data_IF_082007362231
#
_entry.id   IF_082007362231
#
_cell.length_a   1.000
_cell.length_b   1.000
_cell.length_c   1.000
_cell.angle_alpha   90.00
_cell.angle_beta   90.00
_cell.angle_gamma   90.00
#
_symmetry.space_group_name_H-M   'P 1'
#
loop_
_entity.id
_entity.type
_entity.pdbx_description
1 polymer ?
#
# COMPACT_ATOMS: atom_id res chain seq x y z
N UNK A 1 -16.80 23.72 -9.57
CA UNK A 1 -16.33 24.13 -9.46
C UNK A 1 -15.83 23.44 -8.04
N UNK A 2 -15.13 23.38 -7.82
CA UNK A 2 -14.30 22.40 -6.74
C UNK A 2 -15.44 22.34 -5.43
N UNK A 3 -15.22 20.69 -4.78
CA UNK A 3 -16.37 20.86 -3.81
C UNK A 3 -15.86 21.37 -2.60
N UNK A 4 -16.45 21.87 -1.79
CA UNK A 4 -15.74 22.07 -0.35
C UNK A 4 -15.20 21.01 0.45
N UNK A 5 -13.83 21.15 1.17
CA UNK A 5 -13.19 20.46 1.57
C UNK A 5 -14.19 19.49 2.65
N UNK A 6 -14.20 18.34 3.12
CA UNK A 6 -14.97 17.20 4.21
C UNK A 6 -14.59 18.14 5.39
N UNK A 7 -14.70 18.51 6.36
CA UNK A 7 -14.32 18.74 7.82
C UNK A 7 -13.64 17.49 8.18
N UNK A 8 -12.30 18.02 9.08
CA UNK A 8 -11.64 17.00 10.00
C UNK A 8 -12.32 16.36 10.69
N UNK A 9 -13.22 16.86 11.48
CA UNK A 9 -14.21 16.47 12.45
C UNK A 9 -15.15 15.52 11.65
N UNK A 10 -15.02 14.99 10.57
CA UNK A 10 -16.42 14.60 9.72
C UNK A 10 -16.63 12.86 10.92
N UNK A 11 -17.57 12.91 11.45
CA UNK A 11 -17.23 10.97 11.87
C UNK A 11 -18.45 10.08 11.17
N UNK A 12 -17.24 9.63 9.97
CA UNK A 12 -17.81 8.41 8.79
C UNK A 12 -16.62 8.36 7.73
N UNK A 13 -17.59 7.45 7.43
CA UNK A 13 -16.43 6.71 5.86
C UNK A 13 -16.14 8.03 4.95
N UNK A 14 -14.87 8.33 4.73
CA UNK A 14 -15.00 9.05 3.17
C UNK A 14 -13.47 8.49 2.60
N UNK A 15 -13.57 7.49 2.15
CA UNK A 15 -12.54 6.62 1.69
C UNK A 15 -13.18 6.06 0.33
N UNK A 16 -12.50 5.49 -1.02
CA UNK A 16 -12.56 5.18 -2.13
C UNK A 16 -11.12 3.85 -2.64
N UNK A 17 -11.44 3.69 -3.55
CA UNK A 17 -10.55 3.15 -4.29
C UNK A 17 -9.54 3.83 -4.82
N UNK A 18 -7.89 3.56 -5.56
CA UNK A 18 -7.10 3.61 -5.99
C UNK A 18 -6.68 2.20 -6.53
N UNK A 19 -7.51 1.99 -8.11
CA UNK A 19 -6.85 0.43 -8.60
C UNK A 19 -6.59 0.15 -9.69
N UNK A 20 -5.77 -0.21 -10.68
CA UNK A 20 -5.40 -0.76 -11.54
C UNK A 20 -4.37 -1.89 -11.74
N UNK A 21 -4.45 -2.61 -13.04
CA UNK A 21 -3.79 -4.03 -13.38
C UNK A 21 -2.75 -3.53 -14.01
N UNK A 22 -1.62 -4.73 -13.59
CA UNK A 22 -0.59 -4.83 -14.58
C UNK A 22 0.10 -6.09 -15.29
N UNK A 23 0.61 -6.43 -16.23
CA UNK A 23 1.02 -7.90 -16.48
C UNK A 23 1.41 -8.70 -15.41
N UNK A 24 1.11 -9.58 -15.41
CA UNK A 24 2.23 -10.46 -14.10
C UNK A 24 3.44 -11.09 -14.39
N UNK A 25 4.29 -11.42 -15.58
CA UNK A 25 5.32 -11.80 -16.34
C UNK A 25 6.11 -10.30 -16.01
N UNK A 26 5.44 -9.16 -16.25
CA UNK A 26 6.36 -8.05 -16.17
C UNK A 26 6.54 -7.76 -14.92
N UNK A 27 5.74 -7.81 -14.01
CA UNK A 27 5.54 -7.67 -12.19
C UNK A 27 7.16 -8.82 -11.76
N UNK A 28 6.48 -9.75 -12.82
CA UNK A 28 7.64 -10.47 -11.73
C UNK A 28 9.01 -10.59 -12.35
N UNK A 29 9.55 -9.15 -13.54
CA UNK A 29 10.76 -9.51 -13.66
C UNK A 29 11.24 -8.53 -12.84
N UNK A 30 12.61 -9.27 -12.25
CA UNK A 30 13.54 -8.86 -11.13
C UNK A 30 13.70 -7.37 -11.66
N UNK A 31 14.45 -6.54 -10.61
CA UNK A 31 15.27 -5.34 -10.54
C UNK A 31 14.21 -4.31 -11.48
N UNK A 32 14.62 -2.87 -12.14
CA UNK A 32 13.96 -2.06 -12.52
C UNK A 32 12.86 -2.15 -13.33
N UNK A 33 12.87 -3.46 -14.24
CA UNK A 33 11.78 -3.15 -15.22
C UNK A 33 10.26 -3.99 -13.95
N UNK A 34 10.49 -4.67 -12.73
CA UNK A 34 9.48 -5.27 -12.28
C UNK A 34 9.00 -3.78 -11.42
N UNK A 35 9.96 -3.30 -10.88
CA UNK A 35 9.82 -2.20 -10.02
C UNK A 35 8.88 -0.98 -10.90
N UNK A 36 9.69 -0.56 -12.04
CA UNK A 36 8.68 0.46 -12.99
C UNK A 36 7.49 0.68 -13.09
N UNK A 37 6.95 -1.14 -13.89
CA UNK A 37 5.67 -1.65 -13.90
C UNK A 37 4.88 -1.38 -12.67
N UNK A 38 5.37 -1.59 -11.70
CA UNK A 38 4.36 -1.83 -10.19
C UNK A 38 4.23 -0.33 -9.79
N UNK A 39 5.41 0.68 -9.63
CA UNK A 39 5.11 2.23 -9.85
C UNK A 39 4.24 2.42 -10.72
N UNK A 40 4.14 2.61 -11.78
CA UNK A 40 3.18 2.97 -13.13
C UNK A 40 1.78 2.74 -13.22
N UNK A 41 1.76 1.38 -12.77
CA UNK A 41 0.32 0.85 -12.14
C UNK A 41 -0.09 1.84 -11.28
N UNK A 42 1.08 1.55 -10.21
CA UNK A 42 0.33 2.86 -8.48
C UNK A 42 -0.06 4.17 -9.19
N UNK A 43 0.94 4.58 -9.52
CA UNK A 43 0.62 6.01 -10.06
C UNK A 43 -0.44 6.52 -11.06
N UNK A 44 -0.93 5.60 -12.27
CA UNK A 44 -2.13 5.56 -12.62
C UNK A 44 -3.34 5.12 -12.22
N UNK A 45 -3.09 4.24 -10.98
CA UNK A 45 -4.45 4.61 -10.42
C UNK A 45 -4.48 5.14 -9.74
N UNK A 46 -3.56 5.92 -8.54
CA UNK A 46 -3.76 7.36 -8.01
C UNK A 46 -4.31 8.21 -8.58
N UNK A 47 -3.13 8.82 -10.31
CA UNK A 47 -4.36 10.14 -11.15
C UNK A 47 -5.37 9.34 -11.70
N UNK A 48 -6.17 8.46 -11.39
CA UNK A 48 -7.07 7.89 -12.14
C UNK A 48 -8.21 8.47 -10.94
N UNK A 49 -8.15 7.86 -10.47
CA UNK A 49 -8.76 8.45 -8.51
C UNK A 49 -9.08 9.77 -8.86
N UNK A 50 -7.75 10.56 -8.81
CA UNK A 50 -7.90 11.75 -8.17
C UNK A 50 -8.02 12.68 -9.44
N UNK A 51 -7.92 12.51 -10.38
CA UNK A 51 -8.22 13.48 -11.68
C UNK A 51 -9.26 13.34 -12.18
N UNK A 52 -9.91 11.96 -12.60
CA UNK A 52 -10.98 11.77 -13.29
C UNK A 52 -12.18 11.98 -12.29
N UNK A 53 -11.92 11.85 -10.88
CA UNK A 53 -13.04 11.69 -9.66
C UNK A 53 -13.38 10.54 -9.80
N UNK A 54 -12.68 9.39 -10.11
CA UNK A 54 -13.47 8.00 -10.24
C UNK A 54 -13.86 7.48 -9.15
N UNK A 55 -13.16 8.33 -7.92
CA UNK A 55 -13.41 8.15 -6.26
C UNK A 55 -14.91 8.31 -5.94
N UNK A 56 -15.79 9.65 -6.77
CA UNK A 56 -16.71 10.55 -6.75
C UNK A 56 -18.12 9.56 -6.86
N UNK A 57 -18.48 8.59 -7.55
CA UNK A 57 -18.74 7.83 -7.91
C UNK A 57 -18.62 5.94 -7.52
N UNK A 58 -18.98 5.96 -6.16
CA UNK A 58 -19.09 4.69 -5.37
C UNK A 58 -19.37 2.94 -6.11
N UNK A 59 -20.29 3.45 -6.95
CA UNK A 59 -20.99 2.09 -7.76
C UNK A 59 -20.00 1.43 -8.66
N UNK A 60 -19.17 2.13 -9.43
CA UNK A 60 -18.10 2.38 -10.76
C UNK A 60 -16.84 1.99 -9.82
N UNK A 61 -16.14 2.35 -8.80
CA UNK A 61 -15.15 2.04 -8.86
C UNK A 61 -15.08 0.45 -7.85
N UNK A 62 -16.02 0.48 -7.27
CA UNK A 62 -16.64 -1.12 -6.06
C UNK A 62 -17.42 -1.91 -7.25
N UNK A 63 -17.69 -1.66 -8.47
CA UNK A 63 -17.54 -2.43 -9.66
C UNK A 63 -16.26 -3.18 -10.10
N UNK A 64 -15.52 -2.13 -10.18
CA UNK A 64 -13.92 -2.36 -10.42
C UNK A 64 -13.30 -3.21 -9.15
N UNK A 65 -13.97 -2.95 -8.45
CA UNK A 65 -12.99 -3.75 -6.95
C UNK A 65 -13.05 -5.22 -7.27
N UNK A 66 -14.99 -5.63 -7.62
CA UNK A 66 -15.75 -6.74 -7.27
C UNK A 66 -15.00 -7.23 -8.99
N UNK A 67 -14.81 -6.75 -9.89
CA UNK A 67 -14.31 -7.70 -10.88
C UNK A 67 -13.10 -7.91 -10.86
N UNK A 68 -12.42 -7.49 -10.16
CA UNK A 68 -10.72 -7.87 -10.04
C UNK A 68 -10.63 -8.78 -8.91
N UNK A 69 -11.33 -8.78 -7.86
CA UNK A 69 -11.77 -9.46 -6.91
C UNK A 69 -12.34 -11.34 -7.57
N UNK A 70 -13.31 -11.07 -8.45
CA UNK A 70 -13.83 -12.12 -9.36
C UNK A 70 -12.93 -13.00 -10.73
N UNK A 71 -12.30 -11.68 -10.94
CA UNK A 71 -10.92 -12.31 -12.00
C UNK A 71 -10.13 -13.52 -11.78
N UNK A 72 -9.80 -13.80 -10.39
CA UNK A 72 -8.50 -14.49 -10.09
C UNK A 72 -7.17 -14.40 -10.21
N UNK A 73 -7.02 -12.80 -10.70
CA UNK A 73 -5.55 -12.86 -11.20
C UNK A 73 -5.08 -12.33 -10.08
N UNK A 74 -5.31 -12.65 -8.82
CA UNK A 74 -4.70 -11.63 -7.61
C UNK A 74 -4.68 -10.04 -7.34
N UNK A 75 -5.52 -9.89 -6.58
CA UNK A 75 -5.21 -8.34 -5.70
C UNK A 75 -4.52 -8.59 -4.64
N UNK A 76 -3.73 -7.49 -4.67
CA UNK A 76 -3.37 -7.09 -3.48
C UNK A 76 -3.56 -6.07 -2.93
N UNK A 77 -4.22 -5.69 -1.91
CA UNK A 77 -5.05 -4.84 -1.40
C UNK A 77 -4.00 -3.89 -0.27
N UNK A 78 -4.21 -2.31 0.49
CA UNK A 78 -3.43 -1.93 1.15
C UNK A 78 -4.49 -1.90 2.75
N UNK A 79 -3.85 -1.84 3.49
CA UNK A 79 -4.27 -1.60 4.81
C UNK A 79 -3.90 -0.47 5.80
N UNK A 80 -3.99 0.29 6.03
CA UNK A 80 -3.50 1.55 6.83
C UNK A 80 -2.80 2.76 5.71
N UNK A 81 -2.14 3.49 6.49
CA UNK A 81 -2.10 4.95 5.88
C UNK A 81 -0.69 5.53 7.30
N UNK A 82 0.66 5.80 6.48
CA UNK A 82 1.24 6.39 7.48
C UNK A 82 0.82 7.77 7.79
N UNK A 83 -0.22 8.24 7.25
CA UNK A 83 -0.88 9.66 7.72
C UNK A 83 -1.43 9.33 9.04
N UNK A 84 -1.78 7.98 9.26
CA UNK A 84 -2.86 7.70 10.63
C UNK A 84 -2.21 8.12 11.94
N UNK A 85 -0.58 8.20 11.68
CA UNK A 85 0.03 8.25 12.88
C UNK A 85 -0.39 7.89 14.27
N UNK A 86 -0.65 6.56 13.85
CA UNK A 86 -0.75 5.57 15.10
C UNK A 86 0.59 5.40 16.49
N UNK A 87 1.18 5.31 15.85
CA UNK A 87 2.71 5.19 16.86
C UNK A 87 2.31 6.53 17.49
N UNK A 88 1.71 7.54 17.19
CA UNK A 88 1.15 9.18 17.98
C UNK A 88 0.58 9.29 19.35
N UNK A 89 0.00 7.82 19.03
CA UNK A 89 -0.89 7.74 20.10
C UNK A 89 -0.07 7.24 21.38
N UNK A 90 -0.73 8.17 22.62
CA UNK A 90 0.29 7.96 23.90
C UNK A 90 -1.47 7.95 25.25
N UNK A 91 -1.52 7.23 25.82
CA UNK A 91 -2.61 6.82 27.02
C UNK A 91 -1.42 7.80 28.31
N UNK A 92 -0.44 7.91 28.21
CA UNK A 92 -0.10 8.40 29.40
C UNK A 92 1.48 7.76 30.12
N UNK A 93 1.68 6.73 29.00
CA UNK A 93 2.71 5.75 29.22
C UNK A 93 3.87 5.31 28.29
N UNK A 94 3.80 6.92 27.48
CA UNK A 94 4.20 6.50 26.09
C UNK A 94 4.04 5.92 24.92
N UNK A 95 4.62 6.54 23.92
CA UNK A 95 4.15 5.78 22.26
C UNK A 95 4.22 4.22 22.25
N UNK A 96 3.59 3.69 21.75
CA UNK A 96 3.17 2.63 21.16
C UNK A 96 4.41 1.70 21.00
N UNK A 97 4.85 0.51 21.48
CA UNK A 97 6.27 -0.34 21.06
C UNK A 97 6.25 -1.12 19.62
N UNK A 98 5.11 -1.08 19.32
CA UNK A 98 4.32 -1.84 18.35
C UNK A 98 3.25 -1.98 17.63
N UNK A 99 2.67 -1.29 16.53
CA UNK A 99 1.30 -1.43 15.85
C UNK A 99 1.18 -2.71 15.17
N UNK A 100 0.35 -3.25 14.84
CA UNK A 100 -0.26 -4.50 14.15
C UNK A 100 -1.62 -4.52 13.70
N UNK A 101 -2.01 -4.27 12.17
CA UNK A 101 -3.13 -4.55 11.80
C UNK A 101 -3.47 -6.31 11.53
N UNK A 102 -3.85 -6.68 12.60
CA UNK A 102 -4.34 -8.01 12.97
C UNK A 102 -5.22 -8.48 11.55
N UNK A 103 -6.16 -7.71 11.43
CA UNK A 103 -7.37 -8.57 10.05
C UNK A 103 -6.71 -8.79 9.16
N UNK A 104 -5.17 -8.21 8.48
CA UNK A 104 -4.87 -8.56 7.04
C UNK A 104 -4.45 -9.81 7.38
N UNK A 105 -4.48 -10.85 8.13
CA UNK A 105 -3.63 -11.69 8.17
C UNK A 105 -5.24 -12.81 7.49
N UNK A 106 -5.99 -12.11 7.86
CA UNK A 106 -7.41 -13.13 6.84
C UNK A 106 -8.16 -12.75 6.04
N UNK A 107 -7.19 -11.29 5.15
CA UNK A 107 -7.46 -10.74 4.29
C UNK A 107 -6.31 -10.90 2.72
N UNK A 108 -5.33 -11.29 3.21
CA UNK A 108 -4.22 -11.65 2.31
C UNK A 108 -3.59 -9.76 2.30
N UNK A 109 -4.36 -8.82 2.81
CA UNK A 109 -3.82 -7.41 2.36
C UNK A 109 -2.62 -7.20 3.03
N UNK A 110 -1.79 -6.14 2.68
CA UNK A 110 -0.60 -5.84 3.26
C UNK A 110 -1.10 -4.25 4.49
N UNK A 111 -0.36 -4.71 5.17
CA UNK A 111 -0.13 -3.57 6.74
C UNK A 111 0.45 -2.50 6.41
N UNK A 112 0.37 -1.04 6.48
CA UNK A 112 1.19 -0.17 6.39
C UNK A 112 0.77 1.11 7.34
N UNK A 113 2.01 1.55 8.03
CA UNK A 113 1.94 2.34 9.44
C UNK A 113 3.08 3.20 8.60
N UNK A 114 3.14 4.42 9.33
CA UNK A 114 4.49 4.93 9.36
C UNK A 114 5.53 4.54 10.39
N UNK A 115 7.35 4.43 10.45
CA UNK A 115 7.54 3.83 10.83
C UNK A 115 7.97 4.60 12.59
N UNK A 116 7.70 3.83 13.54
CA UNK A 116 8.50 4.23 14.87
C UNK A 116 9.88 4.71 14.70
N UNK A 117 10.62 4.53 14.06
CA UNK A 117 12.31 4.47 14.51
C UNK A 117 12.98 5.41 13.47
N UNK A 118 12.08 5.79 12.15
CA UNK A 118 13.11 6.65 11.19
C UNK A 118 12.07 8.09 10.73
N UNK A 119 12.07 8.83 11.21
CA UNK A 119 11.40 9.96 10.48
C UNK A 119 11.23 9.71 8.96
N UNK A 120 10.30 9.65 8.57
CA UNK A 120 9.86 9.44 6.56
C UNK A 120 10.13 7.99 6.27
N UNK A 121 10.13 7.14 7.53
CA UNK A 121 10.29 5.55 7.37
C UNK A 121 8.67 5.07 6.94
N UNK A 122 8.38 4.14 6.92
CA UNK A 122 7.16 3.43 6.34
C UNK A 122 7.20 1.66 7.56
N UNK A 123 6.28 1.25 8.09
CA UNK A 123 6.21 -0.20 8.37
C UNK A 123 4.91 -0.38 7.50
N UNK A 124 5.61 -2.66 7.16
CA UNK A 124 4.91 -2.85 5.98
C UNK A 124 4.61 -4.23 7.16
N UNK A 125 3.59 -4.78 7.18
CA UNK A 125 3.31 -5.87 7.91
C UNK A 125 2.53 -6.69 6.66
N UNK A 126 3.45 -8.04 6.57
CA UNK A 126 2.46 -8.67 5.76
C UNK A 126 2.57 -10.32 6.68
N UNK A 127 1.00 -11.30 6.03
CA UNK A 127 1.01 -12.58 6.16
C UNK A 127 0.82 -13.36 5.41
N UNK A 128 2.04 -14.21 5.47
CA UNK A 128 1.77 -15.33 4.74
C UNK A 128 2.49 -16.77 5.05
N UNK A 129 2.02 -17.90 4.79
CA UNK A 129 2.96 -19.26 5.19
C UNK A 129 3.84 -19.19 5.26
N UNK A 130 4.64 -20.07 6.11
CA UNK A 130 6.41 -19.85 6.32
C UNK A 130 6.67 -19.87 5.29
N UNK A 131 6.61 -21.10 4.56
CA UNK A 131 7.59 -20.91 2.96
C UNK A 131 7.69 -19.80 2.00
N UNK A 132 6.08 -19.63 2.10
CA UNK A 132 6.15 -17.97 1.33
C UNK A 132 6.97 -16.82 2.08
N UNK A 133 6.74 -16.87 3.24
CA UNK A 133 7.38 -15.73 4.08
C UNK A 133 8.96 -15.75 3.69
N UNK A 134 9.59 -17.14 3.86
CA UNK A 134 11.04 -17.20 3.66
C UNK A 134 11.40 -16.76 2.10
N UNK A 135 10.52 -17.11 1.14
CA UNK A 135 10.76 -16.81 -0.11
C UNK A 135 10.66 -15.40 -0.33
N UNK A 136 9.81 -14.68 0.19
CA UNK A 136 9.29 -13.00 0.17
C UNK A 136 10.78 -12.43 0.74
N UNK A 137 11.06 -12.73 1.81
CA UNK A 137 12.32 -12.66 2.47
C UNK A 137 14.02 -12.42 1.77
N UNK A 138 14.17 -13.58 1.26
CA UNK A 138 15.00 -13.43 0.18
C UNK A 138 14.95 -12.70 -0.97
N UNK A 139 13.21 -12.18 -1.82
CA UNK A 139 13.07 -11.39 -2.93
C UNK A 139 13.67 -9.95 -2.16
N UNK A 140 13.08 -9.42 -0.80
CA UNK A 140 13.07 -8.41 -0.38
C UNK A 140 14.23 -8.36 -0.18
N UNK A 141 15.35 -8.88 0.60
CA UNK A 141 16.96 -8.63 0.58
C UNK A 141 17.37 -8.27 -0.97
N UNK A 142 17.27 -9.15 -1.85
CA UNK A 142 17.47 -9.01 -3.16
C UNK A 142 17.35 -7.86 -3.53
N UNK A 143 16.13 -7.15 -3.42
CA UNK A 143 15.70 -6.03 -3.97
C UNK A 143 16.05 -4.88 -3.60
N UNK A 144 16.79 -4.86 -2.16
CA UNK A 144 16.99 -3.97 -1.50
C UNK A 144 18.57 -3.73 -1.59
N UNK A 145 19.28 -4.91 -1.57
CA UNK A 145 20.56 -4.86 -2.45
C UNK A 145 20.94 -4.84 -3.74
N UNK A 146 20.02 -4.80 -4.27
CA UNK A 146 20.24 -3.99 -5.80
C UNK A 146 19.82 -2.51 -5.78
N UNK A 147 18.89 -2.11 -5.34
CA UNK A 147 18.70 -0.52 -5.37
C UNK A 147 19.90 -0.03 -4.49
N UNK A 148 20.49 -0.64 -3.47
CA UNK A 148 21.85 0.05 -2.73
C UNK A 148 22.77 -0.10 -3.57
N UNK A 149 23.51 -1.22 -4.59
CA UNK A 149 24.13 -0.95 -5.43
C UNK A 149 23.97 -0.28 -7.02
N UNK A 150 23.00 -0.20 -6.66
CA UNK A 150 22.27 1.09 -8.19
C UNK A 150 22.10 2.26 -7.89
N UNK A 151 22.07 2.93 -6.36
CA UNK A 151 22.58 4.22 -5.89
C UNK A 151 23.68 4.62 -6.05
N UNK A 152 24.24 5.49 -7.05
CA UNK A 152 25.33 6.35 -6.68
C UNK A 152 25.66 6.57 -5.45
N UNK A 153 26.62 6.38 -4.10
CA UNK A 153 27.07 6.88 -3.59
C UNK A 153 27.51 8.83 -3.48
N UNK A 154 26.07 9.26 -3.55
CA UNK A 154 26.95 10.78 -3.57
C UNK A 154 26.76 10.87 -1.72
N UNK A 155 27.98 11.23 -1.10
CA UNK A 155 27.65 11.88 0.21
C UNK A 155 27.79 13.31 -0.40
#
# INVERSE_FOLDING_TARGET
MEPDPIPDEYLGNCVGAALNAAPKDRLATAGAVGLFTACTAVAAAIEQAVRVGSIRSPELWWERVREAILSGDGVLAVAGSPRFRVYGVDFGFGQPAKVEIVSVARTGAMAVAESRRSSGGIEVGISLPSDATRRFQCCFHDAIAWLQCTTPLNK
#
